data_IF_048955086944
#
_entry.id   IF_048955086944
#
_cell.length_a   1.000
_cell.length_b   1.000
_cell.length_c   1.000
_cell.angle_alpha   90.00
_cell.angle_beta   90.00
_cell.angle_gamma   90.00
#
_symmetry.space_group_name_H-M   'P 1'
#
loop_
_entity.id
_entity.type
_entity.pdbx_description
1 polymer ?
#
# COMPACT_ATOMS: atom_id res chain seq x y z
N UNK A 1 10.82 -9.12 12.05
CA UNK A 1 11.99 -7.82 11.44
C UNK A 1 12.90 -7.28 13.05
N UNK A 2 12.38 -7.52 13.91
CA UNK A 2 12.76 -7.22 14.95
C UNK A 2 13.34 -5.61 15.32
N UNK A 3 12.05 -4.81 14.68
CA UNK A 3 11.71 -3.51 14.70
C UNK A 3 10.49 -3.06 16.25
N UNK A 4 11.26 -2.38 17.26
CA UNK A 4 10.39 -2.06 18.27
C UNK A 4 10.84 -0.63 18.47
N UNK A 5 9.62 -0.24 19.16
CA UNK A 5 9.56 1.39 19.08
C UNK A 5 11.26 1.72 19.68
N UNK A 6 11.56 1.46 20.61
CA UNK A 6 12.85 1.48 20.98
C UNK A 6 13.75 2.06 20.09
N UNK A 7 13.93 0.93 19.06
CA UNK A 7 15.01 1.03 17.74
C UNK A 7 13.82 2.09 16.73
N UNK A 8 12.51 2.43 16.96
CA UNK A 8 12.24 3.86 16.31
C UNK A 8 12.68 5.08 16.56
N UNK A 9 12.67 4.79 18.06
CA UNK A 9 12.96 6.28 18.42
C UNK A 9 14.37 6.79 18.33
N UNK A 10 15.08 5.89 18.12
CA UNK A 10 16.97 5.86 18.07
C UNK A 10 17.24 5.72 16.48
N UNK A 11 16.24 5.67 15.53
CA UNK A 11 16.66 5.21 13.88
C UNK A 11 15.90 6.62 12.96
N UNK A 12 16.83 6.99 12.24
CA UNK A 12 15.38 7.14 11.17
C UNK A 12 15.19 6.47 10.22
N UNK A 13 14.19 5.86 10.33
CA UNK A 13 13.11 4.86 9.43
C UNK A 13 12.21 5.32 8.71
N UNK A 14 12.35 5.09 6.73
CA UNK A 14 11.89 5.32 6.02
C UNK A 14 10.56 4.67 5.69
N UNK A 15 9.81 5.59 4.87
CA UNK A 15 8.35 4.92 4.69
C UNK A 15 7.87 5.02 3.37
N UNK A 16 7.75 4.02 2.57
CA UNK A 16 7.44 4.16 1.15
C UNK A 16 6.43 3.59 0.92
N UNK A 17 5.25 3.56 0.32
CA UNK A 17 4.18 2.61 0.75
C UNK A 17 3.45 2.93 -1.12
N UNK A 18 2.92 1.51 -1.71
CA UNK A 18 1.98 1.78 -3.16
C UNK A 18 0.96 2.31 -2.47
N UNK A 19 0.16 2.84 -3.54
CA UNK A 19 -1.43 3.05 -3.35
C UNK A 19 -1.74 4.21 -3.98
N UNK A 20 -2.56 3.49 -5.30
CA UNK A 20 -2.79 3.56 -6.41
C UNK A 20 -4.77 4.49 -5.77
N UNK A 21 -5.55 4.20 -5.21
CA UNK A 21 -7.15 4.41 -4.99
C UNK A 21 -7.58 4.63 -3.78
N UNK A 22 -7.99 5.63 -3.32
CA UNK A 22 -8.76 5.56 -2.12
C UNK A 22 -10.56 6.35 -2.38
N UNK A 23 -10.57 5.46 -3.17
CA UNK A 23 -11.95 6.35 -3.83
C UNK A 23 -13.24 6.07 -2.80
N UNK A 24 -13.33 4.99 -2.10
CA UNK A 24 -14.62 4.64 -0.95
C UNK A 24 -15.06 5.86 -0.11
N UNK A 25 -13.55 6.70 0.57
CA UNK A 25 -13.52 7.85 1.43
C UNK A 25 -14.77 8.94 0.94
N UNK A 26 -14.14 9.32 -0.71
CA UNK A 26 -14.07 10.43 -1.43
C UNK A 26 -15.91 10.49 -1.97
N UNK A 27 -16.28 8.56 -1.90
CA UNK A 27 -18.00 8.83 -2.86
C UNK A 27 -18.61 8.88 -1.41
N UNK A 28 -17.97 7.90 -0.22
CA UNK A 28 -18.76 8.69 0.74
C UNK A 28 -18.78 10.00 1.44
N UNK A 29 -17.71 10.62 1.27
CA UNK A 29 -18.48 11.97 1.44
C UNK A 29 -19.58 12.66 0.50
N UNK A 30 -19.30 12.37 -0.46
CA UNK A 30 -19.95 12.90 -1.83
C UNK A 30 -21.42 13.07 -1.51
N UNK A 31 -21.75 11.16 -1.01
CA UNK A 31 -23.28 10.68 -0.86
C UNK A 31 -23.67 11.34 0.40
N UNK A 32 -22.69 12.14 1.31
CA UNK A 32 -23.26 12.24 2.84
C UNK A 32 -23.46 14.16 2.52
N UNK A 33 -22.55 14.36 1.59
CA UNK A 33 -23.08 15.52 1.05
C UNK A 33 -24.44 15.87 -0.13
N UNK A 34 -24.38 14.96 -0.87
CA UNK A 34 -25.41 14.87 -1.72
C UNK A 34 -26.76 14.72 -0.78
N UNK A 35 -26.87 13.73 0.08
CA UNK A 35 -28.10 13.78 0.78
C UNK A 35 -28.47 14.85 1.96
N UNK A 36 -27.71 15.36 2.81
CA UNK A 36 -28.03 16.02 3.52
C UNK A 36 -27.86 17.54 3.41
N UNK A 37 -26.95 17.92 2.12
CA UNK A 37 -26.39 19.46 1.60
C UNK A 37 -26.07 20.77 2.36
N UNK A 38 -24.89 19.70 2.88
CA UNK A 38 -24.52 20.36 4.25
C UNK A 38 -22.78 19.57 4.53
N UNK A 39 -21.91 20.40 4.35
CA UNK A 39 -20.21 19.71 4.24
C UNK A 39 -20.29 19.51 5.76
N UNK A 40 -20.64 19.58 7.12
CA UNK A 40 -20.27 19.06 8.19
C UNK A 40 -20.81 17.61 7.87
N UNK A 41 -21.63 17.08 7.26
CA UNK A 41 -21.93 16.19 7.51
C UNK A 41 -20.94 15.13 6.90
N UNK A 42 -20.27 15.26 5.93
CA UNK A 42 -18.70 15.07 5.12
C UNK A 42 -17.63 14.25 6.58
N UNK A 43 -17.74 15.02 7.82
CA UNK A 43 -16.99 14.58 8.74
C UNK A 43 -15.30 15.14 8.21
N UNK A 44 -14.82 15.75 9.35
CA UNK A 44 -13.30 16.62 9.30
C UNK A 44 -12.22 15.59 8.86
N UNK A 45 -12.46 13.97 9.11
CA UNK A 45 -11.67 13.59 8.56
C UNK A 45 -11.42 12.74 6.99
N UNK A 46 -12.58 12.76 6.30
CA UNK A 46 -12.69 12.61 4.56
C UNK A 46 -12.13 13.08 4.26
N UNK A 47 -11.12 13.89 3.85
CA UNK A 47 -10.05 14.77 3.12
C UNK A 47 -8.98 13.29 3.55
N UNK A 48 -8.44 13.51 4.74
CA UNK A 48 -7.34 12.28 4.66
C UNK A 48 -7.67 11.39 4.34
N UNK A 49 -8.30 10.79 4.41
CA UNK A 49 -8.82 9.59 3.63
C UNK A 49 -8.52 9.23 2.36
N UNK A 50 -9.29 10.33 1.68
CA UNK A 50 -9.61 10.06 0.07
C UNK A 50 -7.76 10.24 -0.31
N UNK A 51 -6.96 10.92 0.30
CA UNK A 51 -5.25 10.96 -0.62
C UNK A 51 -4.77 9.68 -0.53
N UNK A 52 -4.09 9.66 -2.02
CA UNK A 52 -3.51 8.41 -2.02
C UNK A 52 -2.68 8.27 -0.99
N UNK A 53 -1.86 9.25 -0.50
CA UNK A 53 -0.94 9.07 0.79
C UNK A 53 -1.33 9.26 2.23
N UNK A 54 -3.19 8.58 2.61
CA UNK A 54 -3.38 8.73 3.73
C UNK A 54 -2.86 7.20 4.02
N UNK A 55 -2.13 5.93 3.85
CA UNK A 55 -1.59 4.67 4.39
C UNK A 55 0.26 5.50 4.60
N UNK A 56 0.48 5.94 4.21
CA UNK A 56 1.82 6.71 4.33
C UNK A 56 1.60 7.63 5.42
N UNK A 57 1.13 8.78 5.91
CA UNK A 57 0.58 9.28 6.33
C UNK A 57 -0.11 8.93 7.88
N UNK A 58 -0.76 7.93 8.18
CA UNK A 58 -1.30 6.97 9.17
C UNK A 58 -0.07 6.12 9.62
N UNK A 59 0.39 5.61 8.89
CA UNK A 59 1.76 4.91 9.70
C UNK A 59 2.46 5.66 9.80
N UNK A 60 2.89 6.73 9.55
CA UNK A 60 4.07 7.62 9.66
C UNK A 60 3.19 8.29 11.57
N UNK A 61 2.40 8.39 11.44
CA UNK A 61 2.01 9.06 12.77
C UNK A 61 1.88 7.85 13.60
N UNK A 62 1.21 6.96 13.43
CA UNK A 62 0.97 5.41 14.40
C UNK A 62 2.66 4.98 14.93
N UNK A 63 3.42 4.92 13.99
CA UNK A 63 5.01 4.70 14.39
C UNK A 63 5.67 5.42 14.79
N UNK A 64 5.46 6.74 14.44
CA UNK A 64 6.23 8.16 14.58
C UNK A 64 7.78 7.75 13.55
N UNK A 65 7.45 7.35 12.12
CA UNK A 65 8.53 7.39 11.87
C UNK A 65 9.03 8.52 10.89
N UNK A 66 10.45 8.95 10.85
CA UNK A 66 10.81 10.16 10.65
C UNK A 66 12.27 10.25 9.46
N UNK A 67 11.61 9.04 9.06
CA UNK A 67 12.86 9.15 8.02
C UNK A 67 12.25 9.12 6.61
N UNK A 68 12.55 9.54 5.58
CA UNK A 68 11.45 10.01 4.18
C UNK A 68 10.54 9.29 4.01
N UNK A 69 9.35 9.90 3.66
CA UNK A 69 8.28 9.39 3.54
C UNK A 69 7.34 9.35 2.38
N UNK A 70 7.00 8.46 1.37
CA UNK A 70 6.74 8.89 0.29
C UNK A 70 5.36 7.88 -0.31
N UNK A 71 4.36 8.17 -0.88
CA UNK A 71 3.39 7.31 -1.59
C UNK A 71 3.98 7.53 -3.38
N UNK A 72 4.05 5.86 -4.03
CA UNK A 72 3.95 5.47 -5.15
C UNK A 72 2.56 5.23 -5.82
N UNK A 73 2.45 5.73 -6.81
CA UNK A 73 0.75 5.46 -7.64
C UNK A 73 1.52 5.37 -9.06
N UNK A 74 1.28 4.41 -9.71
CA UNK A 74 1.64 4.01 -10.85
C UNK A 74 0.95 2.46 -11.12
N UNK A 75 -0.59 2.74 -11.01
CA UNK A 75 -1.84 1.01 -10.77
C UNK A 75 -1.37 0.16 -10.48
N UNK A 76 -1.43 -1.06 -10.96
CA UNK A 76 -1.40 -2.19 -10.13
C UNK A 76 0.64 -2.62 -9.86
N UNK A 77 1.53 -1.57 -10.47
CA UNK A 77 2.85 -1.60 -10.18
C UNK A 77 3.04 -1.01 -8.86
N UNK A 78 2.40 0.03 -8.39
CA UNK A 78 2.69 0.63 -7.36
C UNK A 78 3.58 0.02 -6.01
N UNK A 79 3.11 -1.03 -5.74
CA UNK A 79 3.28 -1.69 -4.55
C UNK A 79 5.13 -2.22 -4.96
N UNK A 80 5.48 -2.46 -6.10
CA UNK A 80 6.74 -2.89 -7.02
C UNK A 80 7.59 -1.42 -6.81
N UNK A 81 7.03 -0.58 -7.47
CA UNK A 81 7.51 0.54 -7.73
C UNK A 81 8.06 1.35 -5.75
N UNK A 82 7.70 1.14 -4.67
CA UNK A 82 7.48 1.01 -3.39
C UNK A 82 9.22 0.56 -3.30
N UNK A 83 9.25 -0.77 -3.49
CA UNK A 83 10.16 -1.78 -3.11
C UNK A 83 11.79 -1.33 -3.80
N UNK A 84 11.08 -1.19 -5.45
CA UNK A 84 12.29 -0.40 -6.04
C UNK A 84 13.10 0.95 -5.42
N UNK A 85 12.14 1.96 -5.18
CA UNK A 85 12.79 3.17 -4.50
C UNK A 85 13.03 2.91 -3.42
N UNK A 86 12.41 2.26 -2.49
CA UNK A 86 13.40 2.28 -1.41
C UNK A 86 14.94 1.41 -1.34
N UNK A 87 15.31 0.52 -2.35
CA UNK A 87 16.17 -0.44 -2.64
C UNK A 87 17.30 0.73 -3.11
N UNK A 88 16.66 1.92 -4.22
CA UNK A 88 17.54 2.87 -5.04
C UNK A 88 17.93 3.55 -3.42
N UNK A 89 17.00 4.46 -3.01
CA UNK A 89 17.37 5.26 -1.42
C UNK A 89 18.32 4.20 -0.56
N UNK A 90 18.35 3.20 -0.78
CA UNK A 90 18.95 2.46 0.55
C UNK A 90 20.60 2.24 -0.20
N UNK A 91 20.57 2.05 -1.23
CA UNK A 91 21.85 1.50 -2.53
C UNK A 91 22.43 2.78 -2.01
N UNK A 92 21.58 4.20 -2.57
CA UNK A 92 22.43 5.63 -2.54
C UNK A 92 23.01 6.38 -1.27
N UNK A 93 22.39 5.37 0.01
CA UNK A 93 23.05 6.06 1.31
C UNK A 93 22.17 7.23 1.62
N UNK A 94 20.87 7.17 0.93
CA UNK A 94 19.72 8.16 1.68
C UNK A 94 19.56 7.94 2.84
N UNK A 95 19.06 6.35 3.39
CA UNK A 95 18.39 5.92 4.47
C UNK A 95 18.84 4.46 4.50
N UNK A 96 19.09 4.05 6.12
CA UNK A 96 19.37 2.96 6.28
C UNK A 96 18.14 1.52 6.05
N UNK A 97 17.38 2.11 6.16
CA UNK A 97 16.22 1.12 6.96
C UNK A 97 14.67 2.04 6.51
N UNK A 98 13.94 1.26 5.98
CA UNK A 98 12.71 1.71 5.16
C UNK A 98 11.88 0.70 5.06
N UNK A 99 10.78 1.15 5.83
CA UNK A 99 9.62 -0.34 5.66
C UNK A 99 8.86 0.34 4.03
N UNK A 100 8.46 -0.48 3.32
CA UNK A 100 7.97 -0.12 2.16
C UNK A 100 7.11 -1.61 1.73
N UNK A 101 6.08 -1.46 0.92
CA UNK A 101 5.40 -2.65 0.33
C UNK A 101 3.90 -1.98 -0.35
N UNK A 102 2.73 -2.27 -0.08
CA UNK A 102 1.71 -1.68 -1.34
C UNK A 102 0.68 -1.81 -0.17
N UNK A 103 -0.47 -1.05 -0.52
CA UNK A 103 -2.13 -1.03 0.45
C UNK A 103 -3.07 -0.81 -1.12
N UNK A 104 -4.18 -1.60 -0.89
CA UNK A 104 -5.54 -1.31 -1.48
C UNK A 104 -6.87 -1.42 -0.94
N UNK A 105 -7.83 -0.93 -1.30
CA UNK A 105 -9.12 -0.97 -0.84
C UNK A 105 -9.48 -1.54 -2.03
N UNK A 106 -10.50 -3.05 -1.41
CA UNK A 106 -11.45 -2.93 -2.37
C UNK A 106 -13.03 -1.88 -1.97
N UNK A 107 -13.42 -1.30 -3.03
CA UNK A 107 -14.56 -0.88 -3.02
C UNK A 107 -15.81 -0.72 -4.31
N UNK A 108 -16.59 -0.76 -4.39
CA UNK A 108 -17.41 -0.72 -5.14
C UNK A 108 -17.36 -0.05 -6.84
N UNK A 109 -16.59 1.00 -6.52
CA UNK A 109 -16.42 1.60 -7.96
C UNK A 109 -15.33 1.11 -8.68
N UNK A 110 -14.33 0.60 -7.93
CA UNK A 110 -12.85 -0.04 -8.62
C UNK A 110 -13.62 -1.21 -9.52
N UNK A 111 -14.54 -2.05 -8.44
CA UNK A 111 -15.66 -3.16 -8.76
C UNK A 111 -16.35 -3.14 -10.38
N UNK A 112 -17.14 -2.04 -9.60
CA UNK A 112 -18.43 -2.04 -10.87
C UNK A 112 -16.99 -1.35 -12.49
N UNK A 113 -16.06 -0.59 -12.00
CA UNK A 113 -15.16 -0.75 -13.47
C UNK A 113 -14.74 -1.67 -14.11
N UNK A 114 -14.06 -2.58 -13.25
CA UNK A 114 -13.19 -3.65 -13.48
C UNK A 114 -14.67 -4.88 -14.52
N UNK A 115 -15.88 -4.57 -13.76
CA UNK A 115 -16.91 -5.49 -14.10
C UNK A 115 -17.49 -5.15 -15.54
N UNK A 116 -17.34 -3.76 -15.80
CA UNK A 116 -18.14 -2.90 -17.18
C UNK A 116 -17.04 -3.35 -18.24
N UNK A 117 -15.29 -3.20 -18.21
CA UNK A 117 -14.24 -3.72 -19.07
C UNK A 117 -14.49 -5.26 -19.12
N UNK A 118 -15.19 -5.84 -18.57
CA UNK A 118 -15.23 -7.57 -18.42
C UNK A 118 -13.60 -8.33 -18.34
N UNK A 119 -13.29 -7.60 -17.14
CA UNK A 119 -12.05 -8.29 -16.66
C UNK A 119 -11.91 -9.24 -15.98
N UNK A 120 -13.25 -9.37 -15.39
CA UNK A 120 -13.13 -10.78 -14.32
C UNK A 120 -13.55 -11.84 -14.53
N UNK A 121 -13.04 -12.92 -13.65
CA UNK A 121 -13.27 -14.44 -13.98
C UNK A 121 -14.67 -14.55 -13.97
N UNK A 122 -15.37 -15.15 -14.69
CA UNK A 122 -16.85 -15.94 -14.59
C UNK A 122 -17.08 -17.24 -13.93
N UNK A 123 -16.09 -17.68 -13.04
CA UNK A 123 -16.20 -19.21 -12.68
C UNK A 123 -16.69 -18.83 -11.66
N UNK A 124 -18.22 -18.55 -11.12
CA UNK A 124 -19.23 -18.55 -10.21
C UNK A 124 -19.25 -19.79 -9.84
N UNK A 125 -19.60 -21.28 -10.69
CA UNK A 125 -19.28 -22.42 -10.18
C UNK A 125 -18.17 -22.95 -8.87
N UNK A 126 -16.96 -22.43 -9.27
CA UNK A 126 -15.91 -23.18 -8.54
C UNK A 126 -15.32 -21.85 -7.59
N UNK A 127 -15.40 -20.65 -7.20
CA UNK A 127 -15.13 -18.93 -6.80
C UNK A 127 -13.92 -19.53 -6.25
N UNK A 128 -13.65 -20.85 -5.26
CA UNK A 128 -12.47 -20.96 -4.52
C UNK A 128 -11.53 -20.92 -5.38
N UNK A 129 -11.52 -21.60 -7.00
CA UNK A 129 -10.30 -21.63 -7.70
C UNK A 129 -10.25 -20.53 -9.01
N UNK A 130 -11.32 -19.69 -8.89
CA UNK A 130 -11.14 -18.43 -9.74
C UNK A 130 -10.06 -17.31 -9.72
N UNK A 131 -9.65 -17.35 -8.69
CA UNK A 131 -8.36 -16.37 -8.69
C UNK A 131 -6.75 -17.95 -8.92
N UNK A 132 -6.27 -17.47 -10.45
CA UNK A 132 -5.61 -18.47 -10.68
C UNK A 132 -4.32 -18.04 -11.65
N UNK A 133 -3.56 -16.43 -11.27
CA UNK A 133 -2.81 -16.20 -11.86
C UNK A 133 -1.55 -17.06 -12.47
N UNK A 134 -1.60 -16.71 -13.64
CA UNK A 134 -0.33 -17.65 -14.38
C UNK A 134 -0.74 -18.82 -14.52
N UNK A 135 -1.87 -19.15 -14.80
CA UNK A 135 -2.60 -21.28 -14.72
C UNK A 135 -2.94 -20.30 -16.18
N UNK A 136 -3.43 -21.59 -16.99
CA UNK A 136 -3.30 -21.69 -18.36
C UNK A 136 -4.88 -21.33 -18.95
N UNK A 137 -5.98 -22.03 -17.48
CA UNK A 137 -6.75 -21.54 -17.92
C UNK A 137 -7.38 -20.92 -16.76
N UNK A 138 -7.03 -19.63 -17.11
CA UNK A 138 -7.49 -18.55 -16.44
C UNK A 138 -8.46 -18.12 -17.20
N UNK A 139 -9.33 -16.98 -16.61
CA UNK A 139 -10.27 -16.67 -17.24
C UNK A 139 -10.52 -14.60 -16.78
N UNK A 140 -9.92 -14.54 -16.07
CA UNK A 140 -10.06 -13.04 -15.60
C UNK A 140 -9.50 -12.63 -14.13
N UNK A 141 -10.10 -11.60 -13.88
CA UNK A 141 -9.22 -10.61 -12.32
C UNK A 141 -10.47 -11.60 -11.61
N UNK A 142 -10.21 -11.71 -9.97
CA UNK A 142 -11.01 -12.05 -9.00
C UNK A 142 -10.55 -10.56 -8.19
N UNK A 143 -11.30 -9.56 -8.01
CA UNK A 143 -11.64 -8.49 -7.00
C UNK A 143 -10.94 -8.93 -5.84
N UNK A 144 -10.07 -8.27 -5.29
CA UNK A 144 -9.58 -7.85 -3.64
C UNK A 144 -9.18 -6.59 -3.44
N UNK A 145 -9.11 -6.19 -1.99
CA UNK A 145 -8.31 -5.48 -1.16
C UNK A 145 -6.97 -6.06 0.08
N UNK A 146 -6.59 -5.50 0.16
CA UNK A 146 -5.13 -5.67 1.01
C UNK A 146 -3.67 -4.92 1.38
N UNK A 147 -3.29 -5.63 1.93
CA UNK A 147 -1.78 -4.62 2.13
C UNK A 147 -0.81 -5.98 2.50
N UNK A 148 0.45 -5.60 2.12
CA UNK A 148 1.99 -6.61 2.26
C UNK A 148 2.81 -5.01 2.67
N UNK A 149 4.14 -5.46 3.52
CA UNK A 149 4.59 -4.92 3.76
C UNK A 149 6.26 -5.71 3.93
N UNK A 150 7.28 -4.91 3.07
CA UNK A 150 8.40 -5.74 3.73
C UNK A 150 9.45 -4.35 4.26
N UNK A 151 10.70 -4.91 4.89
CA UNK A 151 11.41 -3.87 5.53
C UNK A 151 12.58 -4.26 4.99
N UNK A 152 13.43 -2.90 4.30
CA UNK A 152 14.57 -3.18 3.40
C UNK A 152 15.40 -2.10 4.30
N UNK A 153 16.99 -2.83 4.34
CA UNK A 153 17.80 -2.55 5.39
C UNK A 153 19.03 -2.53 4.48
N UNK A 154 19.97 -1.55 4.56
CA UNK A 154 21.65 -1.37 4.34
C UNK A 154 21.94 -2.94 5.03
N UNK A 155 22.89 -3.75 4.33
CA UNK A 155 23.33 -5.02 4.67
C UNK A 155 24.00 -4.87 5.96
N UNK A 156 25.10 -3.94 5.59
CA UNK A 156 25.70 -3.25 7.07
C UNK A 156 25.04 -2.94 8.47
N UNK A 157 24.35 -2.05 8.28
CA UNK A 157 23.12 -1.60 9.28
C UNK A 157 22.19 -3.17 9.63
N UNK A 158 21.77 -3.69 8.65
CA UNK A 158 21.29 -5.00 9.03
C UNK A 158 22.06 -6.15 9.67
N UNK A 159 23.56 -6.41 9.45
CA UNK A 159 24.26 -7.43 9.91
C UNK A 159 24.48 -7.05 11.33
N UNK A 160 24.94 -5.20 11.63
CA UNK A 160 25.50 -4.82 12.60
C UNK A 160 24.47 -4.93 14.06
N UNK A 161 23.09 -4.98 13.70
CA UNK A 161 21.93 -5.02 15.06
C UNK A 161 21.90 -6.40 15.01
N UNK A 162 22.39 -7.40 14.41
CA UNK A 162 21.93 -8.63 14.57
C UNK A 162 20.25 -8.84 13.69
N UNK A 163 20.31 -8.44 12.76
CA UNK A 163 18.46 -8.50 11.94
C UNK A 163 18.77 -10.19 11.14
N UNK A 164 17.49 -10.61 11.23
CA UNK A 164 17.02 -11.72 10.48
C UNK A 164 16.83 -11.36 8.49
N UNK A 165 17.64 -11.33 8.23
CA UNK A 165 17.70 -11.25 6.76
C UNK A 165 17.26 -12.42 6.13
N UNK A 166 16.34 -12.23 5.60
CA UNK A 166 15.33 -13.35 4.49
C UNK A 166 15.86 -13.27 3.25
N UNK A 167 16.45 -12.51 2.24
CA UNK A 167 16.44 -11.98 0.75
C UNK A 167 17.25 -11.22 0.27
N UNK A 168 17.40 -10.77 -0.87
CA UNK A 168 18.43 -9.75 -1.11
C UNK A 168 17.79 -9.33 -2.06
N UNK A 169 17.50 -7.73 -2.47
CA UNK A 169 16.83 -7.16 -3.63
C UNK A 169 17.83 -6.71 -4.48
N UNK A 170 17.98 -7.82 -5.65
CA UNK A 170 19.20 -7.13 -6.48
C UNK A 170 19.06 -7.30 -8.04
N UNK A 171 17.61 -6.22 -7.96
CA UNK A 171 16.87 -5.58 -9.39
C UNK A 171 15.39 -6.03 -9.56
#
# INVERSE_FOLDING_TARGET
ARIDQDFLDRHEVGLIFGNDSTAEATMHGLDKFREFKDTSACGSGAIFQSMNSTVTMSLACIFKLRGINLTTSAACASGSHSVGLASLLIRDGLQDCIVCGGAQEANMYSVASFDGIQAFSLREDEPTKACRPFDRDRDGLVPGGGAATVILESYEHAVKRGAPILAEVVG
#
